data_IF_776221571109
#
_entry.id   IF_776221571109
#
_cell.length_a   1.000
_cell.length_b   1.000
_cell.length_c   1.000
_cell.angle_alpha   90.00
_cell.angle_beta   90.00
_cell.angle_gamma   90.00
#
_symmetry.space_group_name_H-M   'P 1'
#
loop_
_entity.id
_entity.type
_entity.pdbx_description
1 polymer ?
#
# COMPACT_ATOMS: atom_id res chain seq x y z
N UNK A 1 13.87 41.41 62.86
CA UNK A 1 13.36 39.57 63.33
C UNK A 1 12.90 39.31 62.12
N UNK A 2 13.61 38.82 61.35
CA UNK A 2 12.56 37.75 59.77
C UNK A 2 11.39 38.25 58.72
N UNK A 3 11.67 38.81 57.73
CA UNK A 3 11.22 39.03 56.73
C UNK A 3 10.02 37.97 55.70
N UNK A 4 8.75 37.95 56.09
CA UNK A 4 8.00 37.24 54.84
C UNK A 4 7.20 38.03 54.23
N UNK A 5 7.55 38.17 52.87
CA UNK A 5 6.51 38.28 51.10
C UNK A 5 5.98 37.14 51.29
N UNK A 6 4.83 37.05 50.75
CA UNK A 6 4.76 36.66 49.28
C UNK A 6 2.90 36.49 49.01
N UNK A 7 2.96 37.30 47.76
CA UNK A 7 2.28 37.53 47.10
C UNK A 7 1.57 36.29 45.85
N UNK A 8 1.17 35.22 45.88
CA UNK A 8 1.04 34.07 45.03
C UNK A 8 0.14 34.86 44.03
N UNK A 9 0.54 34.86 43.08
CA UNK A 9 0.39 34.81 41.67
C UNK A 9 -0.51 33.48 41.09
N UNK A 10 -1.43 33.52 40.39
CA UNK A 10 -1.95 32.17 40.04
C UNK A 10 -0.95 31.85 38.72
N UNK A 11 -0.26 30.83 38.85
CA UNK A 11 0.37 30.09 37.72
C UNK A 11 -0.05 29.32 37.03
N UNK A 12 -1.09 29.36 35.84
CA UNK A 12 -1.01 28.17 35.22
C UNK A 12 -0.24 27.66 34.34
N UNK A 13 0.00 26.55 35.31
CA UNK A 13 0.53 25.09 34.62
C UNK A 13 0.42 24.68 33.11
N UNK A 14 0.30 25.39 32.08
CA UNK A 14 0.13 24.63 30.96
C UNK A 14 1.75 23.78 30.89
N UNK A 15 1.03 22.30 31.18
CA UNK A 15 2.02 21.08 30.88
C UNK A 15 1.77 20.82 29.21
N UNK A 16 2.46 21.58 28.36
CA UNK A 16 2.54 21.98 27.42
C UNK A 16 4.12 19.78 27.56
N UNK A 17 2.95 18.83 27.04
CA UNK A 17 3.63 17.51 26.59
C UNK A 17 4.45 17.47 25.38
N UNK A 18 5.59 18.47 25.12
CA UNK A 18 6.59 17.97 24.53
C UNK A 18 7.33 16.59 23.99
N UNK A 19 6.14 16.52 23.07
CA UNK A 19 6.58 15.18 22.95
C UNK A 19 7.87 15.63 21.98
N UNK A 20 8.98 15.31 21.69
CA UNK A 20 9.71 15.55 20.68
C UNK A 20 9.68 14.96 19.83
N UNK A 21 8.79 15.81 18.88
CA UNK A 21 9.01 15.57 17.35
C UNK A 21 10.79 15.32 16.72
N UNK A 22 11.28 14.41 17.39
CA UNK A 22 12.01 13.54 16.55
C UNK A 22 11.57 12.67 15.82
N UNK A 23 10.80 13.36 15.07
CA UNK A 23 10.27 11.79 13.97
C UNK A 23 11.42 11.66 13.12
N UNK A 24 11.55 10.67 13.05
CA UNK A 24 12.41 9.79 12.24
C UNK A 24 12.80 10.44 11.04
N UNK A 25 13.79 11.26 10.72
CA UNK A 25 13.96 12.24 9.56
C UNK A 25 14.10 11.15 8.26
N UNK A 26 13.65 11.16 7.38
CA UNK A 26 13.42 11.10 6.00
C UNK A 26 15.13 11.18 6.05
N UNK A 27 16.06 10.28 5.96
CA UNK A 27 17.42 11.12 5.98
C UNK A 27 17.83 11.15 4.16
N UNK A 28 18.17 12.41 4.18
CA UNK A 28 18.15 13.28 3.03
C UNK A 28 17.59 13.83 1.89
N UNK A 29 15.98 13.31 1.99
CA UNK A 29 15.66 13.31 0.92
C UNK A 29 14.13 14.09 0.70
N UNK A 30 14.45 14.38 0.03
CA UNK A 30 13.48 15.87 -0.61
C UNK A 30 11.92 15.07 -1.05
N UNK A 31 10.49 15.68 -0.54
CA UNK A 31 9.57 15.20 -0.74
C UNK A 31 8.77 16.14 -1.66
N UNK A 32 8.25 15.67 -2.83
CA UNK A 32 7.63 16.65 -3.81
C UNK A 32 5.94 16.43 -3.63
N UNK A 33 5.37 17.55 -3.16
CA UNK A 33 4.00 17.21 -2.73
C UNK A 33 3.21 18.00 -4.11
N UNK A 34 1.98 17.56 -4.52
CA UNK A 34 1.05 18.00 -5.11
C UNK A 34 -0.33 17.96 -4.82
N UNK A 35 -1.00 18.80 -5.06
CA UNK A 35 -2.52 19.11 -5.08
C UNK A 35 -3.52 18.91 -6.29
N UNK A 36 -4.11 17.76 -6.19
CA UNK A 36 -4.80 17.52 -7.39
C UNK A 36 -6.52 17.49 -7.17
N UNK A 37 -7.44 17.67 -7.86
CA UNK A 37 -8.57 17.44 -8.10
C UNK A 37 -8.52 15.69 -8.47
N UNK A 38 -9.39 15.29 -7.26
CA UNK A 38 -9.63 13.44 -7.02
C UNK A 38 -11.13 13.41 -7.03
N UNK A 39 -11.20 12.08 -7.33
CA UNK A 39 -12.90 12.05 -7.48
C UNK A 39 -12.52 10.59 -6.01
N UNK A 40 -13.13 10.02 -5.40
CA UNK A 40 -12.58 8.82 -4.55
C UNK A 40 -13.68 7.72 -5.06
N UNK A 41 -12.62 6.83 -5.07
CA UNK A 41 -12.46 5.08 -5.69
C UNK A 41 -14.25 4.99 -4.09
N UNK A 42 -14.80 4.01 -4.86
CA UNK A 42 -15.59 3.04 -4.06
C UNK A 42 -15.82 2.83 -2.81
N UNK A 43 -16.08 3.14 -1.66
CA UNK A 43 -15.87 3.03 -0.24
C UNK A 43 -14.72 3.87 0.40
N UNK A 44 -13.97 4.71 -0.03
CA UNK A 44 -12.60 5.04 0.09
C UNK A 44 -12.87 5.91 1.13
N UNK A 45 -12.56 5.75 2.60
CA UNK A 45 -12.33 6.90 3.14
C UNK A 45 -11.64 8.42 3.06
N UNK A 46 -12.32 9.37 3.41
CA UNK A 46 -11.67 10.70 3.36
C UNK A 46 -10.39 10.78 3.78
N UNK A 47 -10.31 10.75 5.47
CA UNK A 47 -8.59 10.65 5.82
C UNK A 47 -8.24 9.24 6.69
N UNK A 48 -7.58 8.78 6.69
CA UNK A 48 -7.15 7.81 7.56
C UNK A 48 -6.77 6.51 6.74
N UNK A 49 -6.56 5.37 6.96
CA UNK A 49 -6.83 4.32 6.70
C UNK A 49 -7.58 2.95 7.44
N UNK A 50 -8.20 1.71 6.51
CA UNK A 50 -8.92 1.24 6.79
C UNK A 50 -7.86 0.24 7.60
N UNK A 51 -7.84 -0.60 8.99
CA UNK A 51 -7.05 -1.59 9.84
C UNK A 51 -7.79 -2.68 9.06
N UNK A 52 -6.63 -3.97 8.82
CA UNK A 52 -7.54 -4.86 8.51
C UNK A 52 -6.29 -5.92 8.86
N UNK A 53 -6.80 -7.24 9.04
CA UNK A 53 -5.81 -8.31 9.37
C UNK A 53 -6.20 -9.73 8.60
N UNK A 54 -4.85 -10.65 8.67
CA UNK A 54 -5.72 -12.27 8.19
C UNK A 54 -4.92 -12.79 9.20
N UNK A 55 -6.18 -13.77 10.00
CA UNK A 55 -5.66 -14.38 10.88
C UNK A 55 -6.48 -15.75 10.78
N UNK A 56 -6.74 -16.25 9.31
CA UNK A 56 -7.51 -18.02 9.46
C UNK A 56 -6.21 -18.74 9.45
N UNK A 57 -5.31 -18.94 9.49
CA UNK A 57 -4.32 -19.72 9.40
C UNK A 57 -3.91 -19.61 10.94
N UNK A 58 -4.14 -18.54 12.07
CA UNK A 58 -3.53 -18.46 13.52
C UNK A 58 -4.18 -19.79 14.15
N UNK A 59 -3.41 -20.83 14.38
CA UNK A 59 -3.83 -21.95 15.49
C UNK A 59 -3.58 -21.30 17.02
N UNK A 60 -2.89 -20.48 17.27
CA UNK A 60 -3.21 -19.98 18.61
C UNK A 60 -3.95 -19.18 19.01
N UNK A 61 -4.95 -18.40 17.90
CA UNK A 61 -5.96 -17.98 18.43
C UNK A 61 -7.15 -18.51 17.90
N UNK A 62 -7.04 -20.04 17.66
CA UNK A 62 -8.38 -20.65 16.77
C UNK A 62 -9.30 -19.85 15.35
N UNK A 63 -8.04 -19.53 14.69
CA UNK A 63 -8.31 -18.50 13.13
C UNK A 63 -9.38 -17.53 14.10
N UNK A 64 -9.57 -17.26 15.26
CA UNK A 64 -10.76 -15.97 15.42
C UNK A 64 -10.64 -14.58 15.33
N UNK A 65 -11.22 -14.20 14.74
CA UNK A 65 -10.98 -12.64 14.04
C UNK A 65 -11.46 -11.79 15.41
N UNK A 66 -12.42 -11.91 16.56
CA UNK A 66 -12.77 -11.53 17.49
C UNK A 66 -11.80 -11.55 18.50
N UNK A 67 -10.89 -12.80 18.67
CA UNK A 67 -9.62 -12.67 19.69
C UNK A 67 -9.11 -11.95 19.45
N UNK A 68 -8.49 -11.96 18.08
CA UNK A 68 -7.32 -10.96 17.74
C UNK A 68 -7.79 -9.71 17.84
N UNK A 69 -9.01 -9.23 17.82
CA UNK A 69 -8.95 -8.08 18.50
C UNK A 69 -9.26 -7.57 19.58
N UNK A 70 -9.42 -8.58 20.46
CA UNK A 70 -9.44 -8.48 21.93
C UNK A 70 -7.97 -8.39 22.73
N UNK A 71 -6.81 -8.89 21.85
CA UNK A 71 -5.65 -9.19 22.13
C UNK A 71 -4.86 -7.65 21.71
N UNK A 72 -5.68 -7.17 20.52
CA UNK A 72 -4.43 -6.12 19.87
C UNK A 72 -5.41 -5.21 20.51
N UNK A 73 -6.58 -5.26 21.26
CA UNK A 73 -6.87 -4.04 21.89
C UNK A 73 -7.71 -2.76 21.10
N UNK A 74 -8.09 -3.03 19.53
CA UNK A 74 -8.95 -2.47 18.13
C UNK A 74 -9.42 -3.55 17.78
N UNK A 75 -10.48 -2.56 16.82
CA UNK A 75 -11.31 -3.71 16.14
C UNK A 75 -10.35 -3.87 14.63
N UNK A 76 -10.58 -4.19 13.79
CA UNK A 76 -10.17 -4.28 12.72
C UNK A 76 -11.93 -4.75 11.76
N UNK A 77 -11.33 -3.22 10.53
CA UNK A 77 -12.81 -3.24 9.65
C UNK A 77 -12.64 -4.44 8.49
N UNK A 78 -11.61 -4.71 7.62
CA UNK A 78 -11.19 -5.46 7.01
C UNK A 78 -10.25 -7.28 7.52
N UNK A 79 -10.93 -8.32 7.26
CA UNK A 79 -10.53 -9.40 6.81
C UNK A 79 -10.53 -10.10 5.41
N UNK A 80 -9.16 -11.09 5.31
CA UNK A 80 -9.20 -11.38 4.25
C UNK A 80 -9.27 -13.20 4.07
N UNK A 81 -9.57 -13.57 2.92
CA UNK A 81 -9.55 -15.04 3.04
C UNK A 81 -8.71 -15.43 1.53
N UNK A 82 -8.27 -16.40 1.28
CA UNK A 82 -7.84 -17.05 0.20
C UNK A 82 -9.01 -18.03 0.17
N UNK A 83 -9.19 -17.96 -1.15
CA UNK A 83 -10.10 -18.88 -2.31
C UNK A 83 -9.90 -19.02 -3.32
N UNK A 84 -9.86 -19.92 -3.67
CA UNK A 84 -9.68 -20.99 -5.07
C UNK A 84 -10.80 -20.71 -6.09
N UNK A 85 -9.98 -20.26 -7.63
CA UNK A 85 -11.41 -19.55 -8.50
C UNK A 85 -12.27 -21.59 -9.02
N UNK A 86 -13.11 -21.39 -9.04
CA UNK A 86 -14.05 -22.68 -9.04
C UNK A 86 -14.76 -23.03 -7.20
N UNK A 87 -14.18 -22.57 -6.34
CA UNK A 87 -14.84 -22.39 -5.35
C UNK A 87 -16.39 -21.32 -5.24
N UNK A 88 -17.30 -22.18 -4.32
CA UNK A 88 -18.41 -21.28 -4.45
C UNK A 88 -18.62 -20.03 -3.51
N UNK A 89 -18.99 -19.31 -3.32
CA UNK A 89 -18.85 -18.00 -2.55
C UNK A 89 -19.15 -17.99 -1.23
N UNK A 90 -18.31 -17.61 0.02
CA UNK A 90 -18.20 -18.15 0.65
C UNK A 90 -18.94 -17.26 1.77
N UNK A 91 -20.08 -17.50 1.94
CA UNK A 91 -21.46 -16.55 2.28
C UNK A 91 -21.44 -16.53 3.53
N UNK A 92 -20.76 -18.02 4.55
CA UNK A 92 -21.22 -17.65 5.94
C UNK A 92 -19.82 -16.96 6.64
N UNK A 93 -18.45 -17.32 5.97
CA UNK A 93 -17.64 -16.26 6.31
C UNK A 93 -17.33 -14.35 5.85
N UNK A 94 -18.30 -14.59 4.70
CA UNK A 94 -18.81 -13.43 4.73
C UNK A 94 -19.63 -12.49 5.40
N UNK A 95 -20.67 -12.96 6.21
CA UNK A 95 -22.03 -12.77 7.11
C UNK A 95 -20.99 -12.36 8.48
N UNK A 96 -19.85 -13.43 8.58
CA UNK A 96 -19.21 -13.42 9.68
C UNK A 96 -18.44 -11.90 9.87
N UNK A 97 -17.95 -11.20 8.78
CA UNK A 97 -17.70 -9.86 9.00
C UNK A 97 -17.97 -8.64 8.66
N UNK A 98 -19.69 -9.03 8.04
CA UNK A 98 -20.77 -8.33 8.27
C UNK A 98 -21.38 -8.09 9.65
N UNK A 99 -21.25 -8.65 10.47
CA UNK A 99 -21.84 -8.72 11.29
C UNK A 99 -20.90 -8.27 12.30
N UNK A 100 -19.64 -8.24 12.05
CA UNK A 100 -19.03 -6.97 12.71
C UNK A 100 -18.48 -5.71 12.57
N UNK A 101 -19.63 -5.50 11.44
CA UNK A 101 -19.31 -4.39 10.73
C UNK A 101 -18.52 -3.94 9.66
N UNK A 102 -17.65 -4.91 9.42
CA UNK A 102 -16.48 -4.96 8.24
C UNK A 102 -16.76 -5.31 6.50
N UNK A 103 -15.49 -4.71 5.94
CA UNK A 103 -15.74 -5.09 4.67
C UNK A 103 -14.82 -6.82 4.23
N UNK A 104 -15.74 -7.55 3.99
CA UNK A 104 -15.20 -8.88 3.85
C UNK A 104 -14.14 -8.69 2.17
N UNK A 105 -13.12 -8.88 2.75
CA UNK A 105 -11.80 -9.26 1.45
C UNK A 105 -11.46 -10.41 1.15
N UNK A 106 -12.20 -10.94 -0.45
CA UNK A 106 -11.95 -12.68 -1.27
C UNK A 106 -10.58 -12.32 -2.21
N UNK A 107 -9.11 -12.78 -1.43
CA UNK A 107 -8.44 -13.53 -2.21
C UNK A 107 -8.51 -14.35 -3.01
N UNK A 108 -9.07 -13.91 -4.52
CA UNK A 108 -10.10 -15.17 -5.17
C UNK A 108 -8.40 -15.42 -6.33
N UNK A 109 -7.94 -16.90 -6.34
CA UNK A 109 -6.91 -17.08 -6.97
C UNK A 109 -7.27 -17.89 -7.89
N UNK A 110 -6.98 -17.75 -9.20
CA UNK A 110 -6.87 -18.78 -10.35
C UNK A 110 -5.81 -19.92 -10.43
N UNK A 111 -5.96 -20.37 -9.46
CA UNK A 111 -4.98 -21.69 -9.07
C UNK A 111 -4.29 -22.40 -9.90
N UNK A 112 -5.34 -22.69 -11.35
CA UNK A 112 -5.27 -23.98 -12.06
C UNK A 112 -5.09 -22.91 -13.35
N UNK A 113 -4.62 -21.60 -13.35
CA UNK A 113 -4.16 -20.69 -14.81
C UNK A 113 -5.50 -19.98 -14.97
N UNK A 114 -5.13 -19.32 -15.97
CA UNK A 114 -6.16 -18.27 -16.42
C UNK A 114 -7.21 -18.91 -17.53
N UNK A 115 -6.76 -20.08 -18.14
CA UNK A 115 -8.06 -20.59 -18.91
C UNK A 115 -9.09 -21.37 -18.26
N UNK A 116 -9.30 -21.36 -17.22
CA UNK A 116 -10.26 -21.52 -16.42
C UNK A 116 -11.37 -20.63 -16.27
N UNK A 117 -10.86 -19.33 -16.44
CA UNK A 117 -11.33 -18.08 -15.97
C UNK A 117 -12.33 -17.96 -16.80
N UNK A 118 -13.32 -18.04 -17.55
CA UNK A 118 -14.56 -17.53 -18.52
C UNK A 118 -15.55 -16.82 -17.96
N UNK A 119 -16.54 -16.30 -18.83
CA UNK A 119 -17.81 -15.90 -18.71
C UNK A 119 -19.09 -16.88 -18.87
N UNK A 120 -18.84 -17.65 -17.30
CA UNK A 120 -19.56 -19.07 -17.30
C UNK A 120 -20.60 -19.14 -16.26
N UNK A 121 -21.39 -20.34 -16.18
CA UNK A 121 -22.51 -20.15 -14.96
C UNK A 121 -21.84 -20.67 -13.57
N UNK A 122 -20.14 -20.42 -13.61
CA UNK A 122 -19.58 -20.18 -12.09
C UNK A 122 -19.05 -18.74 -11.92
N UNK A 123 -18.51 -18.19 -12.39
CA UNK A 123 -18.41 -16.77 -12.34
C UNK A 123 -19.52 -16.42 -12.27
N UNK A 124 -20.51 -16.20 -13.02
CA UNK A 124 -22.25 -15.26 -13.20
C UNK A 124 -22.36 -16.18 -11.44
N UNK A 125 -23.01 -17.00 -11.40
CA UNK A 125 -23.02 -17.22 -9.86
C UNK A 125 -22.31 -16.70 -8.93
N UNK A 126 -21.23 -17.11 -9.03
CA UNK A 126 -20.34 -16.41 -7.63
C UNK A 126 -20.32 -14.87 -7.79
N UNK A 127 -20.81 -14.24 -8.73
CA UNK A 127 -21.05 -12.46 -8.87
C UNK A 127 -22.34 -12.46 -8.36
N UNK A 128 -23.55 -13.27 -8.65
CA UNK A 128 -24.73 -12.79 -8.04
C UNK A 128 -24.80 -13.33 -6.82
N UNK A 129 -24.19 -14.28 -6.36
CA UNK A 129 -24.12 -14.25 -4.35
C UNK A 129 -23.39 -13.31 -4.19
N UNK A 130 -22.32 -12.59 -5.14
CA UNK A 130 -21.76 -11.59 -4.21
C UNK A 130 -22.30 -10.38 -4.34
N UNK A 131 -23.32 -10.37 -4.73
CA UNK A 131 -24.29 -8.95 -5.39
C UNK A 131 -25.69 -9.01 -4.20
N UNK A 132 -26.27 -10.02 -4.35
CA UNK A 132 -27.32 -10.26 -3.44
C UNK A 132 -26.40 -10.25 -1.83
N UNK A 133 -25.23 -9.99 -1.08
CA UNK A 133 -24.98 -9.49 0.06
C UNK A 133 -25.15 -7.78 0.37
N UNK A 134 -25.62 -7.10 -0.50
CA UNK A 134 -25.57 -5.93 -0.75
C UNK A 134 -25.05 -5.15 0.29
N UNK A 135 -23.18 -5.70 0.23
CA UNK A 135 -22.46 -5.05 1.16
C UNK A 135 -21.11 -4.79 0.39
N UNK A 136 -20.42 -3.74 0.78
CA UNK A 136 -18.99 -3.81 -0.05
C UNK A 136 -18.13 -4.48 0.67
N UNK A 137 -17.56 -5.19 -0.61
CA UNK A 137 -16.50 -6.34 -0.65
C UNK A 137 -15.19 -6.07 -1.78
N UNK A 138 -13.96 -6.46 -0.55
CA UNK A 138 -12.68 -6.34 -1.56
C UNK A 138 -12.99 -8.02 -2.35
N UNK A 139 -12.70 -7.59 -3.98
CA UNK A 139 -12.27 -8.37 -4.78
C UNK A 139 -10.87 -8.81 -5.27
N UNK A 140 -10.02 -9.14 -4.56
CA UNK A 140 -8.64 -9.39 -5.05
C UNK A 140 -8.43 -10.23 -6.02
N UNK A 141 -8.39 -10.45 -7.04
CA UNK A 141 -8.60 -11.57 -7.98
C UNK A 141 -7.08 -11.62 -8.60
N UNK A 142 -6.38 -12.75 -8.84
CA UNK A 142 -5.34 -13.08 -9.15
C UNK A 142 -3.97 -12.52 -9.12
N UNK A 143 -3.73 -11.97 -7.66
CA UNK A 143 -2.78 -11.32 -6.87
C UNK A 143 -1.10 -11.54 -7.35
N UNK A 144 -0.21 -10.61 -7.49
CA UNK A 144 0.90 -11.15 -7.07
C UNK A 144 1.41 -11.83 -8.83
N UNK A 145 0.70 -11.34 -9.55
CA UNK A 145 1.00 -12.02 -11.21
C UNK A 145 2.43 -11.25 -11.48
N UNK A 146 2.25 -10.03 -11.64
CA UNK A 146 4.04 -9.68 -11.75
C UNK A 146 4.96 -10.70 -11.54
N UNK A 147 4.87 -11.70 -10.57
CA UNK A 147 6.42 -12.51 -10.21
C UNK A 147 6.16 -13.84 -11.38
N UNK A 148 7.05 -14.79 -11.16
CA UNK A 148 6.86 -16.02 -12.01
C UNK A 148 6.23 -17.30 -11.01
N UNK A 149 5.71 -17.01 -9.90
CA UNK A 149 5.19 -17.94 -8.56
C UNK A 149 3.65 -18.79 -8.99
N UNK A 150 3.24 -17.57 -9.68
CA UNK A 150 1.33 -18.17 -9.63
C UNK A 150 1.19 -18.57 -11.54
N UNK A 151 0.41 -19.76 -11.55
CA UNK A 151 -0.18 -20.00 -12.53
C UNK A 151 -0.87 -19.20 -13.73
N UNK A 152 -0.79 -17.74 -13.31
CA UNK A 152 -1.50 -17.00 -14.24
C UNK A 152 -0.31 -15.43 -14.46
N UNK A 153 0.71 -15.97 -14.11
CA UNK A 153 1.92 -14.81 -14.21
C UNK A 153 2.93 -15.53 -15.72
N UNK A 154 3.52 -14.55 -16.64
CA UNK A 154 4.09 -14.95 -17.87
C UNK A 154 3.64 -14.05 -18.57
N UNK A 155 2.15 -14.63 -18.58
CA UNK A 155 1.37 -13.82 -20.14
C UNK A 155 0.20 -12.51 -19.13
N UNK A 156 1.15 -11.28 -19.82
CA UNK A 156 0.01 -9.89 -18.90
C UNK A 156 -1.11 -9.61 -20.27
N UNK A 157 -1.10 -10.20 -21.81
CA UNK A 157 -2.15 -10.11 -22.37
C UNK A 157 -3.17 -10.56 -21.94
N UNK A 158 -2.90 -11.86 -21.59
CA UNK A 158 -4.11 -12.96 -21.02
C UNK A 158 -4.60 -12.42 -19.58
N UNK A 159 -3.60 -12.03 -19.05
CA UNK A 159 -4.35 -11.62 -17.32
C UNK A 159 -5.00 -10.50 -17.77
N UNK A 160 -5.14 -9.63 -18.85
CA UNK A 160 -5.42 -8.32 -18.73
C UNK A 160 -7.08 -9.06 -19.18
N UNK A 161 -7.00 -9.02 -20.45
CA UNK A 161 -8.39 -9.98 -20.76
C UNK A 161 -9.14 -10.31 -19.83
N UNK A 162 -8.41 -11.62 -18.52
CA UNK A 162 -9.50 -12.22 -17.67
C UNK A 162 -9.71 -11.33 -16.75
N UNK A 163 -9.00 -10.28 -16.18
CA UNK A 163 -9.11 -9.43 -15.44
C UNK A 163 -10.67 -8.73 -15.62
N UNK A 164 -10.63 -8.04 -16.75
CA UNK A 164 -11.29 -7.11 -17.90
C UNK A 164 -12.89 -8.15 -17.56
N UNK A 165 -12.57 -9.41 -18.38
CA UNK A 165 -13.66 -10.03 -17.68
C UNK A 165 -14.57 -10.54 -16.66
N UNK A 166 -13.61 -10.80 -15.33
CA UNK A 166 -14.29 -11.02 -14.10
C UNK A 166 -14.75 -9.62 -13.85
N UNK A 167 -13.74 -8.21 -13.75
CA UNK A 167 -14.35 -7.20 -13.43
C UNK A 167 -16.11 -6.68 -14.38
N UNK A 168 -16.23 -6.80 -15.60
CA UNK A 168 -17.30 -6.92 -16.12
C UNK A 168 -18.70 -7.58 -15.96
N UNK A 169 -18.18 -8.47 -14.90
CA UNK A 169 -19.05 -9.40 -14.80
C UNK A 169 -19.77 -8.75 -13.43
N UNK A 170 -18.44 -8.69 -12.53
CA UNK A 170 -18.55 -8.32 -11.23
C UNK A 170 -19.37 -6.72 -11.00
N UNK A 171 -19.19 -6.11 -11.89
CA UNK A 171 -19.92 -4.67 -11.88
C UNK A 171 -21.25 -4.78 -12.17
N UNK A 172 -21.64 -5.84 -13.14
CA UNK A 172 -22.84 -5.92 -13.90
C UNK A 172 -23.70 -6.80 -12.34
N UNK A 173 -23.27 -7.55 -11.94
CA UNK A 173 -24.08 -8.47 -10.95
C UNK A 173 -23.66 -7.82 -9.32
N UNK A 174 -22.79 -7.33 -8.99
CA UNK A 174 -22.01 -7.02 -7.58
C UNK A 174 -21.43 -5.77 -7.34
N UNK A 175 -22.13 -4.19 -8.13
CA UNK A 175 -21.81 -3.56 -8.37
C UNK A 175 -21.18 -2.70 -6.70
N UNK A 176 -21.49 -2.92 -5.70
CA UNK A 176 -20.76 -2.69 -4.68
C UNK A 176 -19.52 -3.27 -4.26
N UNK A 177 -18.90 -4.29 -5.23
CA UNK A 177 -18.05 -4.90 -4.74
C UNK A 177 -16.72 -3.96 -5.04
N UNK A 178 -15.57 -3.71 -5.01
CA UNK A 178 -14.91 -3.16 -5.24
C UNK A 178 -13.39 -4.34 -5.80
N UNK A 179 -13.01 -3.95 -7.48
CA UNK A 179 -11.65 -4.90 -8.13
C UNK A 179 -10.93 -4.16 -7.70
N UNK A 180 -10.06 -5.03 -6.87
CA UNK A 180 -8.79 -4.68 -5.72
C UNK A 180 -7.78 -5.00 -6.77
N UNK A 181 -6.54 -4.60 -7.38
CA UNK A 181 -5.94 -4.87 -8.28
C UNK A 181 -4.68 -5.27 -7.15
N UNK A 182 -4.05 -6.34 -7.09
CA UNK A 182 -2.81 -6.63 -6.08
C UNK A 182 -1.89 -7.25 -6.99
N UNK A 183 -0.36 -6.35 -6.84
CA UNK A 183 0.63 -6.83 -6.95
C UNK A 183 1.26 -7.31 -5.74
N UNK A 184 2.52 -7.73 -6.16
CA UNK A 184 4.01 -7.92 -5.13
C UNK A 184 4.65 -7.19 -5.67
N UNK A 185 5.71 -6.18 -4.25
CA UNK A 185 6.26 -5.08 -4.45
C UNK A 185 7.67 -5.29 -5.68
N UNK A 186 8.03 -6.36 -6.03
CA UNK A 186 8.46 -6.53 -6.92
C UNK A 186 8.62 -8.23 -8.04
N UNK A 187 9.11 -8.21 -9.34
CA UNK A 187 9.58 -7.38 -9.59
C UNK A 187 9.21 -6.06 -10.24
N UNK A 188 9.42 -4.79 -10.15
CA UNK A 188 8.24 -3.65 -10.49
C UNK A 188 8.35 -3.20 -11.84
N UNK A 189 9.89 -3.73 -12.90
CA UNK A 189 9.34 -3.58 -14.03
C UNK A 189 8.65 -4.67 -14.99
N UNK A 190 7.55 -5.02 -14.34
CA UNK A 190 6.52 -6.33 -14.55
C UNK A 190 5.33 -5.41 -14.40
N UNK A 191 5.00 -4.76 -13.16
CA UNK A 191 3.82 -4.56 -12.63
C UNK A 191 3.02 -3.90 -13.44
N UNK A 192 3.48 -2.59 -14.57
CA UNK A 192 2.68 -1.62 -14.89
C UNK A 192 2.36 -2.48 -16.25
N UNK A 193 2.57 -3.93 -17.11
CA UNK A 193 2.89 -4.70 -17.67
C UNK A 193 1.43 -5.54 -17.61
N UNK A 194 0.91 -5.25 -16.23
CA UNK A 194 -0.25 -6.14 -15.65
C UNK A 194 -1.58 -5.09 -15.73
N UNK A 195 -1.18 -4.20 -15.64
CA UNK A 195 -2.46 -3.11 -15.71
C UNK A 195 -3.58 -2.86 -16.47
N UNK A 196 -4.45 -3.62 -16.00
CA UNK A 196 -5.67 -3.58 -17.06
C UNK A 196 -6.34 -2.11 -17.44
N UNK A 197 -6.21 -1.12 -16.93
CA UNK A 197 -6.40 0.13 -17.40
C UNK A 197 -7.22 0.56 -15.50
N UNK A 198 -7.46 2.14 -15.70
CA UNK A 198 -8.16 2.48 -14.29
C UNK A 198 -10.01 2.38 -14.63
N UNK A 199 -10.28 1.89 -16.19
CA UNK A 199 -11.99 1.62 -15.76
C UNK A 199 -12.28 0.29 -15.34
N UNK A 200 -11.12 -0.85 -15.26
CA UNK A 200 -11.59 -1.77 -14.27
C UNK A 200 -10.88 -2.01 -13.01
N UNK A 201 -10.52 -1.30 -12.49
CA UNK A 201 -9.83 -1.08 -11.40
C UNK A 201 -10.46 -0.31 -10.15
N UNK A 202 -11.01 -0.04 -8.87
CA UNK A 202 -11.06 0.20 -7.69
C UNK A 202 -10.30 0.90 -7.01
N UNK A 203 -9.50 0.15 -6.47
CA UNK A 203 -8.48 -0.01 -5.53
C UNK A 203 -6.65 -0.43 -6.48
N UNK A 204 -5.72 -0.01 -5.87
CA UNK A 204 -4.67 -0.65 -6.30
C UNK A 204 -4.27 -0.91 -4.92
N UNK A 205 -3.72 -2.35 -4.82
CA UNK A 205 -3.19 -3.19 -3.62
C UNK A 205 -1.71 -3.47 -3.90
N UNK A 206 -1.07 -3.71 -2.78
CA UNK A 206 0.42 -3.93 -2.72
C UNK A 206 0.16 -5.49 -1.44
N UNK A 207 1.28 -6.43 -1.67
CA UNK A 207 1.42 -7.56 -0.86
C UNK A 207 3.20 -6.81 -0.63
N UNK A 208 3.69 -6.60 0.94
CA UNK A 208 4.62 -6.79 0.69
C UNK A 208 5.18 -6.94 2.28
N UNK A 209 6.57 -7.43 2.33
CA UNK A 209 6.83 -8.28 3.62
C UNK A 209 8.18 -7.78 4.23
N UNK A 210 8.70 -7.60 5.32
CA UNK A 210 10.22 -7.63 5.90
C UNK A 210 10.54 -8.92 6.43
N UNK A 211 11.56 -9.55 5.55
CA UNK A 211 11.91 -10.70 5.88
C UNK A 211 13.88 -10.46 6.55
N UNK A 212 14.39 -11.56 7.43
CA UNK A 212 15.45 -11.10 7.36
C UNK A 212 16.65 -11.42 6.43
N UNK A 213 16.41 -12.77 5.60
CA UNK A 213 16.68 -13.06 4.34
C UNK A 213 15.78 -13.29 3.22
N UNK A 214 16.13 -13.03 2.48
CA UNK A 214 15.93 -13.37 1.17
C UNK A 214 15.23 -14.84 0.80
N UNK A 215 14.60 -15.16 0.26
CA UNK A 215 14.48 -17.25 -0.44
C UNK A 215 15.19 -17.99 0.85
N UNK A 216 15.10 -17.64 2.04
CA UNK A 216 15.74 -19.00 2.88
C UNK A 216 16.87 -19.01 2.51
N UNK A 217 17.61 -17.77 2.50
CA UNK A 217 19.65 -17.84 2.07
C UNK A 217 20.22 -16.88 2.73
N UNK A 218 20.67 -17.62 3.54
CA UNK A 218 21.97 -16.32 5.21
C UNK A 218 22.66 -15.83 4.13
N UNK A 219 22.59 -15.53 3.11
CA UNK A 219 24.06 -14.77 2.02
C UNK A 219 23.07 -13.59 1.20
N UNK A 220 21.74 -13.75 1.32
CA UNK A 220 20.69 -12.59 0.88
C UNK A 220 20.06 -11.84 2.22
N UNK A 221 20.59 -11.18 2.96
CA UNK A 221 20.05 -10.55 3.46
C UNK A 221 19.45 -9.57 3.53
N UNK A 222 18.01 -8.87 4.18
CA UNK A 222 17.46 -8.44 3.68
C UNK A 222 16.84 -7.11 5.34
N UNK A 223 17.20 -7.21 6.43
CA UNK A 223 16.96 -6.19 7.43
C UNK A 223 17.06 -5.10 7.07
N UNK A 224 18.01 -4.26 6.42
CA UNK A 224 18.25 -2.74 5.85
C UNK A 224 17.11 -2.66 4.94
N UNK A 225 16.27 -3.15 4.39
CA UNK A 225 15.12 -2.50 3.67
C UNK A 225 14.27 -1.86 4.59
N UNK A 226 13.68 -0.95 4.21
CA UNK A 226 12.53 -0.10 5.04
C UNK A 226 11.33 -0.44 4.08
N UNK A 227 10.59 -0.87 5.04
CA UNK A 227 9.11 -0.93 4.53
C UNK A 227 8.39 0.35 3.93
N UNK A 228 8.14 0.96 4.51
CA UNK A 228 7.67 2.24 3.43
C UNK A 228 8.25 2.45 2.50
N UNK A 229 9.45 2.28 1.73
CA UNK A 229 10.35 2.14 0.46
C UNK A 229 9.87 1.38 -0.57
N UNK A 230 9.26 0.26 0.02
CA UNK A 230 8.57 -0.79 -0.74
C UNK A 230 7.34 0.08 -1.36
N UNK A 231 7.19 0.78 -0.75
CA UNK A 231 6.02 0.82 -1.68
C UNK A 231 5.81 2.43 -2.67
N UNK A 232 7.03 2.75 -2.26
CA UNK A 232 7.31 4.02 -3.29
C UNK A 232 6.92 3.65 -5.13
N UNK A 233 7.30 2.72 -5.94
CA UNK A 233 7.08 2.69 -7.14
C UNK A 233 5.44 2.52 -7.10
N UNK A 234 4.51 1.59 -6.65
CA UNK A 234 3.23 1.76 -6.50
C UNK A 234 2.52 2.66 -6.21
N UNK A 235 2.92 3.28 -4.70
CA UNK A 235 2.41 4.65 -4.57
C UNK A 235 2.68 5.80 -5.69
N UNK A 236 3.92 6.20 -6.41
CA UNK A 236 3.88 7.21 -7.11
C UNK A 236 3.37 6.95 -8.50
N UNK A 237 3.14 5.97 -8.80
CA UNK A 237 2.38 5.18 -10.36
C UNK A 237 0.87 5.46 -10.37
N UNK A 238 0.33 5.04 -9.13
CA UNK A 238 -1.20 4.90 -8.77
C UNK A 238 -1.75 6.37 -7.64
N UNK A 239 -1.57 6.20 -6.99
CA UNK A 239 -1.99 7.20 -5.54
C UNK A 239 -2.87 8.18 -6.14
N UNK A 240 -2.18 8.99 -7.69
CA UNK A 240 -3.26 10.08 -8.10
C UNK A 240 -4.48 9.71 -8.61
N UNK A 241 -5.08 8.34 -8.82
CA UNK A 241 -5.75 7.84 -9.69
C UNK A 241 -6.55 6.60 -8.95
N UNK A 242 -5.68 6.17 -8.02
CA UNK A 242 -6.47 5.18 -6.99
C UNK A 242 -5.94 4.97 -6.23
N UNK A 243 -6.97 4.91 -4.70
CA UNK A 243 -6.48 4.67 -3.53
C UNK A 243 -5.52 3.34 -3.07
N UNK A 244 -4.30 3.37 -2.57
CA UNK A 244 -3.57 2.23 -2.31
C UNK A 244 -3.99 1.37 -0.88
N UNK A 245 -4.45 0.20 -1.26
CA UNK A 245 -3.86 -0.92 0.00
C UNK A 245 -3.20 -1.62 0.01
N UNK A 246 -2.53 -1.58 1.37
CA UNK A 246 -1.57 -2.65 1.42
C UNK A 246 -2.36 -3.95 1.87
N UNK A 247 -2.23 -4.85 0.95
CA UNK A 247 -3.45 -5.79 1.34
C UNK A 247 -2.43 -7.33 2.27
N UNK A 248 -1.67 -7.14 2.15
CA UNK A 248 -0.46 -7.98 3.11
C UNK A 248 0.87 -7.04 3.18
N UNK A 249 0.89 -7.35 4.87
CA UNK A 249 2.12 -6.50 5.59
C UNK A 249 2.51 -8.05 6.61
N UNK A 250 3.70 -8.68 6.44
CA UNK A 250 4.17 -9.47 7.94
C UNK A 250 5.47 -8.84 7.68
N UNK A 251 6.03 -8.99 9.17
CA UNK A 251 7.25 -8.93 9.33
C UNK A 251 7.62 -10.07 9.87
N UNK A 252 9.13 -10.35 9.68
CA UNK A 252 9.71 -11.86 10.34
C UNK A 252 10.15 -11.62 11.48
N UNK A 253 9.77 -12.25 12.83
CA UNK A 253 10.03 -12.37 14.16
C UNK A 253 11.00 -13.77 14.35
N UNK A 254 10.66 -14.68 13.95
CA UNK A 254 11.26 -16.10 13.71
C UNK A 254 11.37 -16.49 12.30
N UNK A 255 12.71 -17.09 11.77
CA UNK A 255 13.27 -17.39 10.91
C UNK A 255 13.71 -19.00 11.04
N UNK A 256 13.80 -20.23 10.43
CA UNK A 256 14.16 -21.08 10.29
C UNK A 256 15.22 -20.86 9.82
N UNK A 257 15.95 -19.90 8.97
CA UNK A 257 16.68 -19.61 7.82
C UNK A 257 18.04 -19.79 9.02
N UNK A 258 17.73 -19.76 10.15
CA UNK A 258 19.56 -19.58 10.85
C UNK A 258 18.90 -19.89 12.46
N UNK A 259 17.73 -19.90 12.60
CA UNK A 259 16.33 -20.95 14.25
C UNK A 259 16.71 -19.62 14.83
N UNK A 260 16.47 -18.94 14.53
CA UNK A 260 16.67 -17.36 15.92
C UNK A 260 15.56 -16.72 15.40
N UNK A 261 15.11 -15.73 16.72
CA UNK A 261 14.00 -14.70 16.80
C UNK A 261 14.83 -13.71 16.62
N UNK A 262 13.97 -12.45 16.25
CA UNK A 262 14.21 -11.04 15.45
C UNK A 262 13.40 -10.25 15.94
N UNK A 263 12.96 -10.41 17.46
CA UNK A 263 11.93 -9.42 18.00
C UNK A 263 11.97 -8.02 18.06
N UNK A 264 13.55 -7.69 17.83
CA UNK A 264 13.39 -6.11 18.22
C UNK A 264 13.48 -6.23 16.26
N UNK A 265 13.96 -6.76 15.69
CA UNK A 265 13.65 -6.17 14.01
C UNK A 265 12.26 -6.03 13.87
N UNK A 266 11.38 -7.19 14.44
CA UNK A 266 10.19 -7.00 14.31
C UNK A 266 9.32 -5.63 14.80
N UNK A 267 9.54 -5.18 15.67
CA UNK A 267 9.22 -3.87 16.35
C UNK A 267 9.88 -2.71 15.66
N UNK A 268 11.15 -2.46 15.12
CA UNK A 268 11.49 -1.31 14.53
C UNK A 268 11.02 -1.39 13.21
N UNK A 269 10.74 -2.36 12.37
CA UNK A 269 9.49 -2.36 11.36
C UNK A 269 8.32 -2.01 11.41
N UNK A 270 7.68 -2.25 12.25
CA UNK A 270 6.46 -2.14 12.88
C UNK A 270 6.32 -0.70 13.15
N UNK A 271 7.06 -0.68 14.11
CA UNK A 271 7.14 0.93 14.37
C UNK A 271 6.76 2.13 13.02
N UNK A 272 8.46 1.53 12.26
CA UNK A 272 8.56 2.52 10.76
C UNK A 272 7.04 2.39 10.73
N UNK A 273 6.63 1.47 9.32
CA UNK A 273 5.26 1.44 8.60
C UNK A 273 4.36 2.58 9.47
N UNK A 274 3.64 1.31 10.44
CA UNK A 274 3.08 2.01 11.70
C UNK A 274 2.37 3.30 12.12
N UNK A 275 3.90 3.79 12.22
CA UNK A 275 4.15 5.41 12.94
C UNK A 275 4.24 6.44 11.43
N UNK A 276 4.33 5.90 10.61
CA UNK A 276 4.68 6.77 9.21
C UNK A 276 3.98 6.71 8.34
N UNK A 277 3.38 5.47 7.97
CA UNK A 277 2.71 5.62 6.81
C UNK A 277 1.81 6.71 6.07
N UNK A 278 0.42 6.99 6.90
CA UNK A 278 -0.17 7.86 6.45
C UNK A 278 -0.03 9.41 6.91
N UNK A 279 1.37 9.46 7.02
CA UNK A 279 1.80 10.73 6.88
C UNK A 279 2.62 10.71 5.92
N UNK A 280 3.11 9.70 5.31
CA UNK A 280 4.24 9.64 4.19
C UNK A 280 3.27 9.69 2.65
N UNK A 281 1.95 8.69 2.81
CA UNK A 281 1.33 8.26 1.50
C UNK A 281 0.14 7.97 1.94
N UNK A 282 -0.67 9.49 2.10
CA UNK A 282 -1.70 9.55 2.45
C UNK A 282 -2.71 9.10 1.76
N UNK A 283 -2.68 8.31 0.61
CA UNK A 283 -3.26 8.00 -0.37
C UNK A 283 -3.51 6.32 0.07
N UNK A 284 -2.68 5.60 0.94
CA UNK A 284 -2.84 4.51 1.60
C UNK A 284 -4.19 4.48 2.18
N UNK A 285 -5.08 3.73 1.95
CA UNK A 285 -6.13 3.99 2.49
C UNK A 285 -6.44 2.55 3.38
N UNK A 286 -5.80 1.49 3.02
CA UNK A 286 -6.22 0.46 3.59
C UNK A 286 -4.65 -0.31 4.10
N UNK A 287 -4.18 -1.12 5.41
CA UNK A 287 -3.50 -1.62 5.42
C UNK A 287 -3.79 -3.13 6.01
N UNK A 288 -3.56 -4.10 5.71
CA UNK A 288 -3.96 -5.39 6.63
C UNK A 288 -2.70 -6.07 7.08
N UNK A 289 -2.64 -6.64 8.23
CA UNK A 289 -1.23 -7.37 8.87
C UNK A 289 -1.92 -8.79 8.75
N UNK A 290 -0.93 -9.30 8.08
CA UNK A 290 -0.76 -10.70 7.77
C UNK A 290 0.02 -11.90 9.09
N UNK A 291 -1.18 -11.81 9.84
CA UNK A 291 -0.58 -12.45 10.97
C UNK A 291 -0.96 -14.51 10.56
N UNK A 292 0.36 -14.33 10.68
CA UNK A 292 0.64 -15.94 10.31
C UNK A 292 2.00 -16.78 10.88
N UNK A 293 1.82 -17.30 11.57
CA UNK A 293 3.01 -18.71 11.96
C UNK A 293 3.27 -19.47 10.19
N UNK A 294 4.14 -19.04 9.32
CA UNK A 294 4.03 -19.91 8.38
C UNK A 294 4.98 -21.43 8.60
N UNK A 295 5.74 -21.40 9.84
CA UNK A 295 6.22 -22.27 10.20
C UNK A 295 5.46 -23.58 10.66
N UNK A 296 4.39 -23.39 11.05
CA UNK A 296 3.66 -23.79 11.79
C UNK A 296 2.16 -24.40 10.70
N UNK A 297 1.78 -23.48 10.00
CA UNK A 297 0.67 -23.60 9.08
C UNK A 297 0.56 -24.62 8.09
N UNK A 298 -0.26 -25.88 8.59
CA UNK A 298 -0.57 -27.03 7.80
C UNK A 298 -1.77 -26.50 6.76
N UNK A 299 -1.12 -25.32 6.29
CA UNK A 299 -1.89 -25.00 4.93
C UNK A 299 -1.62 -25.80 3.65
N UNK A 300 -1.61 -26.24 3.46
CA UNK A 300 -1.10 -26.75 2.38
C UNK A 300 -0.13 -26.29 1.35
N UNK A 301 0.64 -25.08 1.88
CA UNK A 301 2.17 -24.27 1.30
C UNK A 301 2.99 -25.09 0.97
N UNK A 302 3.60 -25.32 -0.33
CA UNK A 302 4.64 -26.21 -0.63
C UNK A 302 5.87 -25.89 0.69
N UNK A 303 6.26 -26.79 1.34
CA UNK A 303 6.99 -27.57 2.77
C UNK A 303 8.15 -26.31 2.14
N UNK A 304 8.68 -25.90 1.22
CA UNK A 304 9.87 -24.61 1.12
C UNK A 304 9.24 -23.51 1.54
N UNK A 305 8.34 -22.71 1.75
CA UNK A 305 7.79 -21.63 2.19
C UNK A 305 7.62 -21.30 3.63
N UNK A 306 7.65 -22.69 4.62
CA UNK A 306 7.52 -22.33 5.88
C UNK A 306 8.88 -21.95 6.92
N UNK A 307 9.30 -21.13 6.16
CA UNK A 307 10.56 -19.96 6.48
C UNK A 307 10.48 -19.32 7.81
N UNK A 308 9.28 -18.12 7.97
CA UNK A 308 9.28 -16.99 8.76
C UNK A 308 8.21 -17.12 9.67
N UNK A 309 8.03 -16.74 10.95
CA UNK A 309 7.08 -16.62 11.90
C UNK A 309 6.78 -14.64 11.47
N UNK A 310 4.87 -14.89 11.23
CA UNK A 310 4.76 -13.37 11.14
C UNK A 310 3.54 -13.01 11.91
N UNK A 311 3.36 -13.88 13.11
CA UNK A 311 2.31 -13.84 13.91
C UNK A 311 2.61 -12.86 14.82
N UNK A 312 1.85 -12.16 15.46
CA UNK A 312 2.07 -11.25 16.35
C UNK A 312 1.76 -11.97 17.52
N UNK A 313 0.79 -12.32 17.42
CA UNK A 313 -0.14 -13.71 18.25
C UNK A 313 0.51 -14.42 19.43
N UNK A 314 1.88 -14.88 18.73
CA UNK A 314 2.89 -15.60 19.20
C UNK A 314 3.91 -15.42 20.31
N UNK A 315 3.34 -13.38 20.10
CA UNK A 315 4.69 -13.02 21.06
C UNK A 315 3.91 -11.69 21.37
N UNK A 316 3.98 -11.55 23.16
CA UNK A 316 3.36 -10.48 23.60
C UNK A 316 3.83 -9.10 23.69
N UNK A 317 5.37 -9.07 23.38
CA UNK A 317 5.75 -7.61 23.03
C UNK A 317 5.46 -7.13 21.28
N UNK A 318 5.36 -7.71 20.96
CA UNK A 318 4.25 -7.81 19.44
C UNK A 318 3.23 -7.89 19.54
N UNK A 319 2.36 -8.22 20.31
CA UNK A 319 0.87 -7.40 20.45
C UNK A 319 1.28 -6.49 21.30
N UNK A 320 2.23 -5.73 21.86
CA UNK A 320 1.74 -4.85 23.04
C UNK A 320 2.31 -3.38 21.73
N UNK A 321 3.73 -3.72 20.75
CA UNK A 321 4.21 -3.10 19.70
C UNK A 321 2.66 -2.41 18.93
N UNK A 322 2.29 -3.44 18.20
CA UNK A 322 1.36 -3.66 17.17
C UNK A 322 -0.01 -2.54 17.86
N UNK A 323 -0.27 -2.97 19.11
CA UNK A 323 -1.75 -2.43 20.02
C UNK A 323 -1.33 -0.49 19.93
N UNK A 324 -0.31 -0.20 20.40
CA UNK A 324 0.03 1.24 21.11
C UNK A 324 0.06 1.48 19.47
N UNK A 325 0.46 1.38 18.57
CA UNK A 325 0.89 1.82 17.21
C UNK A 325 -0.39 2.21 16.22
N UNK A 326 -1.23 0.87 16.36
CA UNK A 326 -3.14 0.94 15.72
C UNK A 326 -3.57 1.75 16.38
N UNK A 327 -3.55 2.67 17.50
CA UNK A 327 -4.02 3.04 18.76
C UNK A 327 -4.73 4.44 17.67
N UNK A 328 -3.78 5.04 17.01
CA UNK A 328 -4.06 6.21 16.27
C UNK A 328 -4.99 6.05 15.78
N UNK A 329 -6.04 7.28 15.86
CA UNK A 329 -7.56 7.41 15.21
C UNK A 329 -7.60 7.66 13.30
N UNK A 330 -6.15 7.62 13.21
CA UNK A 330 -6.04 7.18 11.53
C UNK A 330 -6.42 6.12 11.04
N UNK A 331 -6.29 4.99 12.09
CA UNK A 331 -6.10 3.71 11.62
C UNK A 331 -7.61 3.31 11.88
N UNK A 332 -8.40 3.18 10.98
CA UNK A 332 -9.92 3.43 10.85
C UNK A 332 -10.34 1.51 11.66
N UNK A 333 -11.55 1.84 12.34
CA UNK A 333 -12.21 0.52 13.02
C UNK A 333 -13.71 0.15 12.38
N UNK A 334 -14.34 0.88 11.32
CA UNK A 334 -15.33 1.74 10.86
C UNK A 334 -15.07 1.64 9.26
N UNK A 335 -16.82 1.33 8.71
CA UNK A 335 -16.78 1.64 7.47
C UNK A 335 -16.74 3.53 7.20
N UNK A 336 -16.16 4.25 6.32
CA UNK A 336 -16.96 5.50 6.34
C UNK A 336 -17.38 5.83 4.83
N UNK A 337 -18.29 6.70 4.64
CA UNK A 337 -19.34 7.05 3.78
C UNK A 337 -17.90 7.80 2.40
N UNK A 338 -18.04 7.35 1.44
CA UNK A 338 -17.09 7.64 0.32
C UNK A 338 -17.45 9.20 0.04
N UNK A 339 -16.18 10.00 0.21
CA UNK A 339 -16.73 11.55 0.29
C UNK A 339 -16.76 11.81 -0.99
N UNK A 340 -17.55 13.68 -1.75
CA UNK A 340 -17.45 14.07 -2.85
C UNK A 340 -16.00 14.18 -3.45
N UNK A 341 -15.56 14.48 -4.17
CA UNK A 341 -14.53 14.80 -4.86
C UNK A 341 -13.90 16.28 -4.42
N UNK A 342 -12.77 15.90 -3.37
CA UNK A 342 -12.04 16.58 -3.02
C UNK A 342 -10.45 17.07 -3.82
N UNK A 343 -10.03 18.15 -3.36
CA UNK A 343 -8.64 18.33 -3.47
C UNK A 343 -7.42 17.53 -2.47
N UNK A 344 -6.85 16.33 -3.07
CA UNK A 344 -5.90 15.71 -2.37
C UNK A 344 -3.99 16.07 -2.65
N UNK A 345 -3.64 16.11 -1.40
CA UNK A 345 -2.47 16.27 -1.63
C UNK A 345 -1.52 14.95 -1.52
N UNK A 346 -1.03 14.45 -3.04
CA UNK A 346 -0.14 13.67 -2.90
C UNK A 346 1.34 13.82 -2.33
N UNK A 347 2.32 12.93 -2.05
CA UNK A 347 3.43 12.91 -2.35
C UNK A 347 4.32 12.25 -2.65
N UNK A 348 5.28 12.70 -3.44
CA UNK A 348 6.53 12.43 -4.72
C UNK A 348 7.40 12.39 -4.18
N UNK A 349 7.91 11.09 -3.58
CA UNK A 349 9.37 10.68 -2.47
C UNK A 349 9.88 9.78 -3.16
N UNK A 350 10.26 9.04 -4.26
CA UNK A 350 11.25 8.46 -5.08
C UNK A 350 11.92 8.37 -6.04
N UNK A 351 11.72 9.83 -7.12
CA UNK A 351 11.67 9.52 -8.03
C UNK A 351 12.81 11.07 -8.69
N UNK A 352 13.33 11.57 -8.06
CA UNK A 352 14.15 12.91 -8.45
C UNK A 352 15.27 12.96 -8.19
N UNK A 353 16.51 14.14 -8.55
CA UNK A 353 17.62 14.17 -8.01
C UNK A 353 18.29 15.67 -9.03
N UNK A 354 19.24 16.15 -8.08
CA UNK A 354 19.88 17.54 -8.60
C UNK A 354 21.04 17.05 -9.43
N UNK A 355 20.85 18.22 -10.55
CA UNK A 355 22.06 18.43 -11.24
C UNK A 355 22.44 19.46 -11.48
N UNK A 356 23.29 20.25 -11.58
CA UNK A 356 23.84 21.74 -11.83
C UNK A 356 23.16 22.78 -10.84
N UNK A 357 22.65 22.36 -9.89
CA UNK A 357 22.24 23.03 -8.60
C UNK A 357 20.46 23.15 -9.35
N UNK A 358 20.02 22.59 -10.27
CA UNK A 358 18.61 22.20 -11.03
C UNK A 358 18.12 20.62 -10.30
N UNK A 359 16.86 20.87 -9.61
CA UNK A 359 15.93 19.76 -9.22
C UNK A 359 15.55 18.79 -10.68
N UNK A 360 15.60 17.59 -11.13
CA UNK A 360 14.86 16.72 -12.11
C UNK A 360 14.21 16.04 -11.45
N UNK A 361 13.20 15.84 -12.22
CA UNK A 361 11.63 14.93 -11.05
C UNK A 361 12.00 13.62 -12.80
N UNK A 362 11.65 12.52 -12.56
CA UNK A 362 11.16 11.38 -13.16
C UNK A 362 9.71 12.11 -13.98
N UNK A 363 10.26 11.32 -15.39
CA UNK A 363 9.51 11.84 -16.14
C UNK A 363 7.81 11.29 -16.16
N UNK A 364 7.49 10.03 -15.49
CA UNK A 364 6.55 9.67 -14.79
C UNK A 364 5.31 10.63 -14.04
N UNK A 365 6.40 11.47 -13.12
CA UNK A 365 5.94 12.56 -12.33
C UNK A 365 4.62 13.28 -13.15
N UNK A 366 5.18 13.74 -14.18
CA UNK A 366 4.40 14.88 -15.06
C UNK A 366 3.45 14.05 -15.95
N UNK A 367 3.14 13.10 -15.98
CA UNK A 367 2.29 11.96 -16.34
C UNK A 367 1.22 11.87 -15.94
N UNK A 368 1.85 11.26 -15.23
CA UNK A 368 1.09 10.35 -13.76
C UNK A 368 0.37 11.43 -12.72
N UNK A 369 0.84 12.77 -12.35
CA UNK A 369 1.10 13.30 -11.06
C UNK A 369 0.42 15.27 -11.36
N UNK A 370 0.56 15.08 -13.00
CA UNK A 370 0.38 16.35 -13.43
C UNK A 370 -0.69 16.14 -14.15
N UNK A 371 -0.68 15.31 -15.13
CA UNK A 371 -1.69 14.80 -16.10
C UNK A 371 -1.33 15.26 -17.74
N UNK A 372 -0.02 15.55 -17.74
CA UNK A 372 0.46 15.58 -19.21
C UNK A 372 0.66 14.93 -19.95
N UNK A 373 0.39 14.90 -21.25
CA UNK A 373 1.18 14.00 -22.09
C UNK A 373 2.23 14.16 -22.68
N UNK A 374 2.87 13.20 -23.13
CA UNK A 374 4.22 12.97 -23.59
C UNK A 374 3.92 13.40 -25.51
N UNK A 375 4.14 14.46 -26.43
CA UNK A 375 3.39 14.22 -27.46
C UNK A 375 4.78 14.12 -28.54
N UNK A 376 6.52 14.51 -28.10
CA UNK A 376 6.86 13.64 -28.17
C UNK A 376 8.06 13.40 -27.10
N UNK A 377 9.33 12.19 -28.11
CA UNK A 377 10.25 12.07 -27.09
C UNK A 377 11.50 11.59 -28.09
N UNK A 378 12.68 12.25 -27.18
CA UNK A 378 14.10 11.83 -28.40
C UNK A 378 15.18 11.02 -27.06
N UNK A 379 15.95 11.01 -27.23
CA UNK A 379 16.94 10.47 -26.60
C UNK A 379 17.66 11.40 -25.30
N UNK A 380 16.86 12.38 -25.92
CA UNK A 380 18.01 14.03 -25.19
C UNK A 380 16.90 14.89 -24.74
N UNK A 381 15.43 14.74 -25.25
CA UNK A 381 14.25 15.46 -25.58
C UNK A 381 12.93 15.06 -25.02
N UNK A 382 12.02 15.92 -24.34
CA UNK A 382 10.96 15.44 -24.03
C UNK A 382 9.93 16.64 -24.85
N UNK A 383 8.75 16.80 -25.39
CA UNK A 383 7.73 17.16 -25.39
C UNK A 383 6.59 17.29 -24.54
N UNK A 384 6.53 17.64 -23.37
CA UNK A 384 4.99 17.84 -22.89
C UNK A 384 3.94 19.09 -22.90
N UNK A 385 2.98 18.58 -22.73
CA UNK A 385 1.47 19.42 -23.29
C UNK A 385 0.43 18.98 -22.37
N UNK A 386 -0.50 19.91 -22.34
CA UNK A 386 -1.85 19.86 -21.71
C UNK A 386 -2.64 20.25 -22.73
N UNK A 387 -2.56 19.61 -23.63
CA UNK A 387 -3.67 20.11 -25.07
C UNK A 387 -3.66 20.96 -25.22
N UNK A 388 -3.26 22.20 -24.56
CA UNK A 388 -2.99 23.99 -25.10
C UNK A 388 -1.85 24.73 -25.60
N UNK A 389 -0.89 24.63 -24.16
CA UNK A 389 0.75 24.91 -23.98
C UNK A 389 1.33 23.42 -24.72
N UNK A 390 2.50 23.75 -25.04
CA UNK A 390 3.47 22.50 -25.17
C UNK A 390 4.95 23.11 -24.77
N UNK A 391 5.80 22.47 -24.46
CA UNK A 391 7.05 22.76 -24.09
C UNK A 391 7.83 21.67 -23.87
N UNK A 392 9.10 21.73 -24.45
CA UNK A 392 10.24 20.69 -25.01
C UNK A 392 11.59 21.08 -23.91
N UNK A 393 11.54 20.17 -23.31
CA UNK A 393 13.02 19.98 -22.20
C UNK A 393 13.49 18.85 -22.29
N UNK A 394 14.80 19.10 -21.78
CA UNK A 394 16.12 18.22 -21.92
C UNK A 394 15.77 17.33 -20.72
N UNK A 395 15.87 15.96 -21.75
CA UNK A 395 15.94 14.74 -20.83
C UNK A 395 17.30 14.75 -19.85
N UNK A 396 17.49 14.61 -18.67
CA UNK A 396 18.83 13.89 -18.23
C UNK A 396 18.94 12.66 -17.19
N UNK A 397 19.34 11.60 -17.51
CA UNK A 397 19.25 10.73 -16.80
C UNK A 397 20.04 10.62 -15.59
N UNK A 398 19.63 9.63 -14.71
CA UNK A 398 20.69 9.65 -13.57
C UNK A 398 20.02 8.26 -13.12
N UNK A 399 20.39 7.64 -12.06
CA UNK A 399 20.16 6.27 -11.22
C UNK A 399 20.30 6.74 -9.81
N UNK A 400 18.88 5.85 -9.16
CA UNK A 400 18.84 5.76 -7.79
C UNK A 400 18.50 4.22 -7.40
N UNK A 401 19.32 3.89 -6.18
CA UNK A 401 19.47 2.44 -5.52
C UNK A 401 17.89 1.86 -5.30
N UNK A 402 17.31 0.90 -5.76
CA UNK A 402 15.80 0.71 -5.37
C UNK A 402 16.50 -0.12 -3.62
N UNK A 403 15.49 -0.31 -3.06
CA UNK A 403 15.51 -0.59 -1.66
C UNK A 403 15.60 -2.36 -1.71
N UNK A 404 15.25 -3.36 -2.42
CA UNK A 404 15.37 -4.70 -2.97
C UNK A 404 16.88 -4.84 -3.78
N UNK A 405 17.15 -5.69 -3.36
CA UNK A 405 18.19 -6.51 -4.87
C UNK A 405 19.22 -5.86 -4.99
N UNK A 406 19.76 -4.63 -4.29
CA UNK A 406 20.51 -3.44 -4.26
C UNK A 406 20.72 -3.16 -5.83
N UNK A 407 19.64 -3.34 -6.58
CA UNK A 407 19.20 -2.80 -8.08
C UNK A 407 19.00 -1.22 -8.14
N UNK A 408 19.31 -0.89 -9.35
CA UNK A 408 19.42 0.47 -9.39
C UNK A 408 18.08 0.72 -10.63
N UNK A 409 17.30 1.85 -10.74
CA UNK A 409 15.46 2.80 -11.58
C UNK A 409 17.33 3.50 -12.28
N UNK A 410 16.31 3.97 -13.40
CA UNK A 410 17.05 4.85 -14.45
C UNK A 410 15.70 5.68 -14.23
N UNK A 411 16.16 6.98 -13.86
CA UNK A 411 15.51 8.27 -13.54
C UNK A 411 15.60 9.12 -14.95
N UNK A 412 14.55 9.41 -15.60
CA UNK A 412 14.28 9.94 -17.31
C UNK A 412 13.74 11.84 -16.59
N UNK A 413 15.15 12.41 -16.18
CA UNK A 413 14.93 13.49 -15.28
C UNK A 413 14.60 14.31 -15.88
N UNK A 414 13.87 15.19 -16.09
CA UNK A 414 12.93 16.90 -16.33
C UNK A 414 12.95 17.79 -15.71
N UNK A 415 13.99 18.97 -15.96
CA UNK A 415 13.64 20.23 -14.94
C UNK A 415 12.29 20.98 -14.42
N UNK A 416 12.50 20.60 -12.90
CA UNK A 416 11.18 20.58 -12.33
C UNK A 416 10.30 22.24 -12.71
N UNK A 417 11.27 22.82 -12.35
CA UNK A 417 11.26 24.43 -12.53
C UNK A 417 10.85 24.80 -14.18
N UNK A 418 11.39 24.55 -14.89
CA UNK A 418 11.23 24.52 -16.56
C UNK A 418 10.26 24.30 -16.71
N UNK A 419 9.62 23.08 -15.95
CA UNK A 419 8.28 22.56 -16.69
C UNK A 419 6.84 23.27 -15.54
N UNK A 420 7.22 23.52 -14.18
CA UNK A 420 6.22 24.40 -13.85
C UNK A 420 5.97 25.88 -14.32
N UNK A 421 6.91 26.77 -14.71
CA UNK A 421 7.26 28.08 -15.34
C UNK A 421 6.38 27.55 -16.71
N UNK A 422 6.07 26.97 -17.96
CA UNK A 422 5.55 26.47 -19.37
C UNK A 422 3.47 26.17 -18.67
N UNK A 423 3.90 25.71 -17.74
CA UNK A 423 2.10 25.28 -17.17
C UNK A 423 1.73 26.42 -15.94
N UNK A 424 2.09 27.00 -15.64
CA UNK A 424 2.06 27.97 -14.85
C UNK A 424 1.54 27.34 -13.29
N UNK A 425 2.47 26.39 -12.97
CA UNK A 425 3.04 25.90 -11.72
C UNK A 425 3.16 26.95 -10.66
N UNK A 426 3.02 27.01 -9.30
CA UNK A 426 3.86 28.01 -8.64
C UNK A 426 4.29 26.61 -7.46
N UNK A 427 5.79 27.00 -7.32
CA UNK A 427 6.75 25.81 -6.82
C UNK A 427 6.94 26.85 -5.39
N UNK A 428 6.97 26.42 -4.17
CA UNK A 428 7.18 26.41 -3.18
C UNK A 428 8.18 25.48 -2.70
N UNK A 429 9.02 25.62 -1.51
CA UNK A 429 10.62 25.57 -1.47
C UNK A 429 10.60 25.23 0.49
N UNK A 430 10.66 24.44 0.82
CA UNK A 430 10.74 24.55 2.21
C UNK A 430 12.49 23.58 2.58
N UNK A 431 13.21 24.43 2.50
CA UNK A 431 14.47 23.96 3.07
C UNK A 431 14.76 23.12 4.58
N UNK A 432 14.08 23.75 5.68
CA UNK A 432 13.95 23.07 6.67
C UNK A 432 13.14 21.61 6.86
N UNK A 433 12.23 21.67 5.95
CA UNK A 433 11.64 20.36 5.78
C UNK A 433 11.64 19.01 4.75
N UNK A 434 13.26 19.69 3.83
CA UNK A 434 13.37 19.63 2.57
C UNK A 434 11.76 19.16 1.71
N UNK A 435 10.79 20.46 1.71
CA UNK A 435 9.98 19.52 0.77
C UNK A 435 9.55 20.64 -0.20
N UNK A 436 8.98 20.19 -1.27
CA UNK A 436 8.84 21.05 -2.53
C UNK A 436 7.28 21.09 -2.74
N UNK A 437 6.08 21.76 -3.13
CA UNK A 437 5.08 21.73 -2.89
C UNK A 437 4.68 22.54 -4.17
N UNK A 438 4.44 21.91 -5.28
CA UNK A 438 3.61 22.33 -6.51
C UNK A 438 2.18 22.60 -6.44
N UNK A 439 1.58 23.82 -6.97
CA UNK A 439 0.28 24.41 -6.75
C UNK A 439 -0.08 24.56 -8.14
#
# INVERSE_FOLDING_TARGET
MKRRLIQFCILIMIVQLLIPVSAFAFDDEWTLYNTIPYTSAKYEPSEGAYLGAYVLQEVSINNDMTLFNQMVGKKHVTYFKYLGYGKPFPIDWVNSIIELGGIPHIAWEPNNGLDSVQDDDYLRQFAQDAGAVDWPLFIRFASEMNGTWCAYSGDSTAYIEKWRLVHDVMEQEAPKAMMLWTVFTFPEEQIEKYYPGDEYVDWVGVNLYNVVYHNNNRYLGAMEEDPLRLLDFVYDTYSARKPIHITEYGVTHYTTTDDTYYIDFAKEKLSRIYGNLLTRYPRVKAITYFNVNNVDADNGVWANRRINNYALTTEDELIRTYSDLIKDEKYLSEIEETPEPTLETLSFNYRYFTHQSKLYVDLDFYTNNLGLKIVEQDATSVTLSDGTTSTTVPIVRSYKKRTFYNRYYTIQGVPLRRVADSFGYNILIDYQQKSILLK
#
